data_IF_221181826677
#
_entry.id   IF_221181826677
#
_cell.length_a   1.000
_cell.length_b   1.000
_cell.length_c   1.000
_cell.angle_alpha   90.00
_cell.angle_beta   90.00
_cell.angle_gamma   90.00
#
_symmetry.space_group_name_H-M   'P 1'
#
loop_
_entity.id
_entity.type
_entity.pdbx_description
1 polymer ?
#
# COMPACT_ATOMS: atom_id res chain seq x y z
N UNK A 1 -3.71 -20.14 -5.28
CA UNK A 1 -2.03 -20.04 -5.18
C UNK A 1 -1.71 -19.02 -6.27
N UNK A 2 -2.38 -17.84 -5.84
CA UNK A 2 -1.94 -16.60 -7.04
C UNK A 2 -1.94 -15.52 -5.92
N UNK A 3 -2.42 -15.40 -4.96
CA UNK A 3 -2.70 -14.21 -3.73
C UNK A 3 -0.89 -14.06 -3.22
N UNK A 4 -0.42 -15.14 -3.43
CA UNK A 4 0.99 -15.10 -3.00
C UNK A 4 1.86 -14.51 -3.86
N UNK A 5 2.08 -15.09 -4.85
CA UNK A 5 2.86 -14.64 -6.22
C UNK A 5 2.25 -13.17 -6.28
N UNK A 6 1.51 -12.69 -6.57
CA UNK A 6 1.03 -11.35 -6.25
C UNK A 6 1.55 -10.48 -5.67
N UNK A 7 1.36 -10.91 -4.14
CA UNK A 7 1.54 -9.78 -2.99
C UNK A 7 3.33 -9.88 -2.92
N UNK A 8 3.90 -10.86 -3.66
CA UNK A 8 5.64 -11.00 -3.29
C UNK A 8 5.90 -10.02 -4.80
N UNK A 9 5.25 -10.17 -5.79
CA UNK A 9 5.48 -9.27 -6.59
C UNK A 9 5.36 -7.69 -6.15
N UNK A 10 4.32 -7.24 -5.67
CA UNK A 10 3.97 -5.89 -5.08
C UNK A 10 5.26 -5.77 -4.04
N UNK A 11 5.50 -6.45 -3.07
CA UNK A 11 6.52 -6.08 -2.19
C UNK A 11 7.76 -5.80 -2.77
N UNK A 12 8.28 -6.74 -4.11
CA UNK A 12 9.46 -6.37 -4.45
C UNK A 12 9.47 -5.11 -5.37
N UNK A 13 8.62 -4.75 -6.05
CA UNK A 13 8.25 -3.50 -6.07
C UNK A 13 8.22 -2.20 -5.81
N UNK A 14 8.56 -2.21 -4.04
CA UNK A 14 8.33 -1.27 -3.41
C UNK A 14 6.75 -1.08 -3.26
N UNK A 15 5.59 -1.81 -4.04
CA UNK A 15 3.90 -1.17 -3.29
C UNK A 15 3.79 -1.77 -1.97
N UNK A 16 4.29 -1.34 -0.75
CA UNK A 16 3.94 -1.81 0.27
C UNK A 16 2.69 -1.72 1.14
N UNK A 17 2.32 -0.61 0.80
CA UNK A 17 0.67 -0.41 1.06
C UNK A 17 -0.20 -0.76 0.27
N UNK A 18 0.11 -0.89 -1.19
CA UNK A 18 -0.37 -1.68 -2.19
C UNK A 18 -0.96 -2.75 -1.77
N UNK A 19 0.46 -3.55 -1.33
CA UNK A 19 0.27 -5.09 -0.81
C UNK A 19 -0.39 -5.71 0.20
N UNK A 20 -0.31 -4.19 1.33
CA UNK A 20 -1.20 -4.25 2.51
C UNK A 20 -2.46 -4.44 2.01
N UNK A 21 -3.06 -3.88 1.24
CA UNK A 21 -4.23 -3.34 1.25
C UNK A 21 -5.12 -4.51 0.34
N UNK A 22 -4.36 -4.82 -0.51
CA UNK A 22 -4.62 -6.07 -1.31
C UNK A 22 -4.54 -7.66 -0.65
N UNK A 23 -3.77 -7.64 0.57
CA UNK A 23 -4.46 -8.79 1.36
C UNK A 23 -5.54 -8.43 2.20
N UNK A 24 -5.58 -7.15 2.67
CA UNK A 24 -7.02 -6.98 4.16
C UNK A 24 -8.20 -7.12 2.86
N UNK A 25 -8.43 -6.67 1.56
CA UNK A 25 -9.10 -6.81 0.31
C UNK A 25 -9.67 -8.46 0.16
N UNK A 26 -7.66 -9.10 0.18
CA UNK A 26 -8.30 -10.60 -0.42
C UNK A 26 -9.03 -11.12 0.87
N UNK A 27 -8.95 -10.66 2.03
CA UNK A 27 -9.45 -11.67 3.10
C UNK A 27 -10.99 -11.08 3.50
N UNK A 28 -11.23 -10.06 3.03
CA UNK A 28 -12.70 -9.83 2.99
C UNK A 28 -13.54 -10.24 2.31
N UNK A 29 -14.51 -11.09 2.62
CA UNK A 29 -15.57 -11.54 1.85
C UNK A 29 -16.39 -10.49 1.09
N UNK A 30 -16.94 -9.27 1.63
CA UNK A 30 -17.06 -8.51 0.98
C UNK A 30 -16.62 -7.63 -0.02
N UNK A 31 -15.71 -7.78 -0.43
CA UNK A 31 -14.65 -7.42 -1.54
C UNK A 31 -15.13 -7.74 -2.68
N UNK A 32 -15.88 -8.47 -3.05
CA UNK A 32 -17.07 -9.41 -4.57
C UNK A 32 -17.83 -7.96 -4.68
N UNK A 33 -18.07 -7.11 -3.12
CA UNK A 33 -19.47 -6.41 -3.69
C UNK A 33 -18.72 -4.83 -4.39
N UNK A 34 -17.50 -4.76 -4.67
CA UNK A 34 -16.66 -3.76 -4.72
C UNK A 34 -16.08 -4.13 -6.31
N UNK A 35 -16.78 -2.68 -6.95
CA UNK A 35 -16.21 -2.55 -8.68
C UNK A 35 -14.62 -2.80 -8.48
N UNK A 36 -13.85 -2.99 -9.50
CA UNK A 36 -12.57 -3.07 -9.56
C UNK A 36 -11.81 -1.27 -9.68
N UNK A 37 -12.39 -0.42 -9.95
CA UNK A 37 -11.91 0.73 -9.56
C UNK A 37 -12.50 1.08 -8.14
N UNK A 38 -12.89 0.36 -7.38
CA UNK A 38 -12.84 0.93 -6.48
C UNK A 38 -12.17 0.14 -5.33
N UNK A 39 -11.73 -0.95 -5.75
CA UNK A 39 -10.88 -2.21 -5.29
C UNK A 39 -9.26 -1.31 -5.09
N UNK A 40 -8.89 -0.95 -6.74
CA UNK A 40 -7.88 -0.12 -6.85
C UNK A 40 -8.29 1.65 -6.40
N UNK A 41 -8.84 1.98 -6.19
CA UNK A 41 -8.57 3.11 -5.53
C UNK A 41 -8.23 2.95 -4.14
N UNK A 42 -8.73 1.93 -3.19
CA UNK A 42 -8.53 1.79 -1.91
C UNK A 42 -6.86 1.03 -1.72
N UNK A 43 -6.87 0.44 -2.34
CA UNK A 43 -5.27 -0.24 -2.95
C UNK A 43 -4.49 1.38 -3.31
N UNK A 44 -4.54 1.81 -3.67
CA UNK A 44 -3.49 3.36 -3.82
C UNK A 44 -3.97 4.49 -2.89
N UNK A 45 -4.93 4.62 -2.16
CA UNK A 45 -5.17 5.49 -0.95
C UNK A 45 -4.17 5.08 0.43
N UNK A 46 -4.11 3.68 -0.10
CA UNK A 46 -3.63 2.97 1.32
C UNK A 46 -1.98 3.05 1.21
N UNK A 47 -1.27 3.20 -0.48
CA UNK A 47 -0.04 3.26 -0.57
C UNK A 47 0.33 4.89 -0.51
N UNK A 48 -0.38 5.71 -0.79
CA UNK A 48 -0.11 7.01 -0.39
C UNK A 48 -0.16 7.79 0.91
N UNK A 49 -0.80 7.21 1.97
CA UNK A 49 -0.91 7.54 3.13
C UNK A 49 0.82 6.71 3.88
N UNK A 50 0.90 5.26 3.35
CA UNK A 50 2.30 4.56 3.69
C UNK A 50 3.42 5.51 3.01
N UNK A 51 3.01 6.15 1.97
CA UNK A 51 4.27 7.14 1.66
C UNK A 51 4.62 8.42 2.17
N UNK A 52 3.46 8.80 2.94
CA UNK A 52 3.31 10.41 3.45
C UNK A 52 3.79 10.19 4.67
N UNK A 53 3.45 8.76 5.44
CA UNK A 53 4.23 8.09 6.54
C UNK A 53 5.52 7.93 6.88
N UNK A 54 5.92 7.47 5.67
CA UNK A 54 7.44 7.65 5.70
C UNK A 54 8.41 8.76 5.33
N UNK A 55 7.67 9.89 4.62
CA UNK A 55 8.07 11.02 4.43
C UNK A 55 8.31 11.52 5.94
N UNK A 56 6.80 11.57 6.96
CA UNK A 56 6.92 12.42 8.26
C UNK A 56 7.82 12.21 9.54
N UNK A 57 8.51 10.42 9.26
CA UNK A 57 9.45 10.28 10.14
C UNK A 57 11.16 11.03 9.63
N UNK A 58 10.76 11.70 8.89
CA UNK A 58 12.52 12.52 8.72
C UNK A 58 12.69 13.64 9.60
N UNK A 59 13.08 13.28 10.44
CA UNK A 59 13.53 13.82 11.13
C UNK A 59 14.03 15.40 11.26
N UNK A 60 13.49 16.67 11.06
CA UNK A 60 13.89 17.56 10.50
C UNK A 60 15.01 18.29 11.07
N UNK A 61 16.30 17.63 11.61
CA UNK A 61 17.77 18.01 12.69
C UNK A 61 18.25 18.32 11.18
N UNK A 62 18.52 17.54 9.66
CA UNK A 62 19.50 17.33 9.05
C UNK A 62 19.58 18.70 8.24
N UNK A 63 18.57 19.72 7.63
CA UNK A 63 18.60 21.35 7.14
C UNK A 63 19.35 22.15 7.59
N UNK A 64 19.84 22.26 8.99
CA UNK A 64 20.81 23.29 9.64
C UNK A 64 22.53 23.01 10.14
N UNK A 65 22.71 22.18 9.01
CA UNK A 65 24.17 22.23 8.52
C UNK A 65 24.52 22.21 7.08
N UNK A 66 25.03 23.77 6.31
CA UNK A 66 25.66 24.72 6.51
C UNK A 66 26.86 23.92 6.67
#
# INVERSE_FOLDING_TARGET
>A
MLTHSTLDQMQALGLGGMAAAYRDLADQSNADDLSRDEWLGLMLDREAVMRDATTVHSCPSDRIRR
#
